data_IF_169286746836
#
_entry.id   IF_169286746836
#
_cell.length_a   1.000
_cell.length_b   1.000
_cell.length_c   1.000
_cell.angle_alpha   90.00
_cell.angle_beta   90.00
_cell.angle_gamma   90.00
#
_symmetry.space_group_name_H-M   'P 1'
#
loop_
_entity.id
_entity.type
_entity.pdbx_description
1 polymer ?
#
# COMPACT_ATOMS: atom_id res chain seq x y z
N UNK A 1 -6.03 39.13 1.65
CA UNK A 1 -5.47 37.88 0.93
C UNK A 1 -5.52 36.76 2.04
N UNK A 2 -6.48 36.04 1.63
CA UNK A 2 -6.44 34.30 2.50
C UNK A 2 -5.82 33.19 1.96
N UNK A 3 -5.38 32.50 2.05
CA UNK A 3 -4.64 31.32 1.58
C UNK A 3 -5.41 29.99 1.85
N UNK A 4 -5.31 29.22 1.55
CA UNK A 4 -6.31 27.74 1.93
C UNK A 4 -5.44 26.86 1.15
N UNK A 5 -4.45 25.99 2.05
CA UNK A 5 -3.82 24.66 1.65
C UNK A 5 -4.47 23.83 1.77
N UNK A 6 -4.49 22.73 0.80
CA UNK A 6 -5.77 21.34 0.93
C UNK A 6 -4.52 20.67 0.70
N UNK A 7 -4.23 19.50 1.70
CA UNK A 7 -3.15 18.66 1.56
C UNK A 7 -3.91 17.47 1.59
N UNK A 8 -3.73 16.29 0.23
CA UNK A 8 -4.22 15.79 -0.27
C UNK A 8 -3.07 14.36 -0.04
N UNK A 9 -3.67 13.16 0.31
CA UNK A 9 -3.26 11.93 0.19
C UNK A 9 -3.40 11.48 -0.77
N UNK A 10 -2.49 11.25 -1.49
CA UNK A 10 -2.55 10.37 -3.03
C UNK A 10 -1.73 9.53 -3.33
N UNK A 11 -2.14 8.37 -3.92
CA UNK A 11 -1.81 6.75 -4.70
C UNK A 11 -0.59 7.27 -5.48
N UNK A 12 0.72 6.51 -4.62
CA UNK A 12 1.74 6.66 -5.00
C UNK A 12 1.63 6.15 -6.57
N UNK A 13 0.68 5.41 -7.17
CA UNK A 13 0.65 3.82 -8.39
C UNK A 13 -0.02 5.06 -9.24
N UNK A 14 -1.25 5.57 -8.91
CA UNK A 14 -1.98 6.41 -9.78
C UNK A 14 -2.17 7.95 -10.06
N UNK A 15 -2.07 8.49 -8.75
CA UNK A 15 -2.01 9.79 -8.61
C UNK A 15 -3.57 9.91 -8.15
N UNK A 16 -4.67 9.39 -7.90
CA UNK A 16 -5.56 9.64 -7.37
C UNK A 16 -6.19 9.38 -6.22
N UNK A 17 -6.83 10.10 -5.19
CA UNK A 17 -6.71 9.93 -3.64
C UNK A 17 -6.52 8.60 -2.83
N UNK A 18 -5.46 8.80 -2.32
CA UNK A 18 -5.10 7.53 -1.44
C UNK A 18 -6.06 7.35 -0.37
N UNK A 19 -6.47 6.04 0.37
CA UNK A 19 -7.24 5.64 1.21
C UNK A 19 -6.57 4.55 2.37
N UNK A 20 -5.49 4.37 2.13
CA UNK A 20 -4.58 3.19 2.80
C UNK A 20 -2.78 3.50 2.42
N UNK A 21 -1.89 3.41 3.14
CA UNK A 21 -0.65 2.91 3.16
C UNK A 21 -0.64 1.26 3.40
N UNK A 22 -0.01 0.92 2.36
CA UNK A 22 0.38 -0.82 2.61
C UNK A 22 2.14 -0.86 2.48
N UNK A 23 1.90 -1.65 3.26
CA UNK A 23 3.75 -1.94 4.05
C UNK A 23 3.84 -3.68 3.18
N UNK A 24 5.08 -3.53 2.69
CA UNK A 24 5.46 -5.07 1.93
C UNK A 24 7.04 -4.86 1.92
N UNK A 25 7.29 -6.09 1.60
CA UNK A 25 8.58 -6.56 1.60
C UNK A 25 9.17 -7.47 0.49
N UNK A 26 9.95 -7.05 -0.36
CA UNK A 26 10.77 -7.54 -1.61
C UNK A 26 12.37 -8.35 -0.93
N UNK A 27 12.41 -9.33 -1.46
CA UNK A 27 13.54 -9.50 -0.52
C UNK A 27 14.11 -9.38 1.28
N UNK A 28 15.11 -8.59 1.12
CA UNK A 28 15.38 -8.19 2.62
C UNK A 28 15.00 -6.13 3.24
N UNK A 29 14.36 -6.03 1.86
CA UNK A 29 13.85 -4.74 2.12
C UNK A 29 12.30 -4.15 2.15
N UNK A 30 12.12 -3.38 3.28
CA UNK A 30 10.64 -2.94 3.61
C UNK A 30 9.95 -1.76 2.87
N UNK A 31 9.15 -1.70 2.47
CA UNK A 31 8.54 -0.99 1.19
C UNK A 31 7.37 -0.25 2.06
N UNK A 32 7.11 0.80 1.79
CA UNK A 32 5.48 1.57 1.96
C UNK A 32 4.85 2.09 0.62
N UNK A 33 3.72 2.01 0.38
CA UNK A 33 3.19 2.84 -0.74
C UNK A 33 1.70 2.98 0.04
N UNK A 34 1.58 4.52 -0.71
CA UNK A 34 0.15 4.65 -0.54
C UNK A 34 -1.45 4.61 -2.03
N UNK A 35 -2.07 3.87 -1.40
CA UNK A 35 -3.22 3.41 -2.60
C UNK A 35 -4.15 3.84 -2.46
N UNK A 36 -5.17 4.42 -3.64
CA UNK A 36 -6.77 3.63 -2.99
C UNK A 36 -7.22 2.22 -2.59
N UNK A 37 -7.94 2.03 -2.25
CA UNK A 37 -8.61 0.96 -1.50
C UNK A 37 -8.83 -0.67 -3.05
N UNK A 38 -9.07 0.31 -3.76
CA UNK A 38 -9.10 -0.26 -4.95
C UNK A 38 -7.89 -1.21 -5.24
N UNK A 39 -6.62 -0.70 -5.79
CA UNK A 39 -5.37 -0.68 -5.89
C UNK A 39 -4.82 -1.56 -4.52
N UNK A 40 -4.92 -1.28 -3.72
CA UNK A 40 -4.52 -2.46 -2.05
C UNK A 40 -5.51 -3.56 -2.52
N UNK A 41 -6.72 -3.77 -2.66
CA UNK A 41 -7.01 -5.17 -2.99
C UNK A 41 -6.38 -5.68 -4.09
N UNK A 42 -6.34 -5.53 -5.24
CA UNK A 42 -5.65 -5.99 -6.30
C UNK A 42 -4.34 -6.53 -5.99
N UNK A 43 -3.63 -5.66 -4.75
CA UNK A 43 -1.90 -5.85 -4.99
C UNK A 43 -2.38 -6.99 -3.66
N UNK A 44 -3.00 -6.92 -2.94
CA UNK A 44 -3.20 -8.32 -1.96
C UNK A 44 -4.30 -9.66 -2.86
N UNK A 45 -4.46 -9.41 -3.73
CA UNK A 45 -4.98 -10.30 -4.52
C UNK A 45 -3.95 -11.48 -5.16
N UNK A 46 -3.23 -10.35 -5.83
CA UNK A 46 -2.14 -10.38 -6.54
C UNK A 46 -0.82 -11.33 -5.55
N UNK A 47 -0.89 -10.66 -4.61
CA UNK A 47 0.30 -11.46 -3.48
C UNK A 47 -0.67 -12.96 -2.63
N UNK A 48 -1.81 -13.16 -2.58
CA UNK A 48 -2.78 -14.36 -2.06
C UNK A 48 -1.85 -15.45 -2.58
N UNK A 49 -1.43 -16.01 -3.26
CA UNK A 49 -1.32 -17.15 -3.61
C UNK A 49 0.66 -17.38 -2.63
N UNK A 50 0.77 -16.40 -2.98
CA UNK A 50 2.18 -16.31 -2.50
C UNK A 50 2.33 -16.79 -0.70
N UNK A 51 1.45 -15.87 -0.05
CA UNK A 51 1.23 -15.54 0.99
C UNK A 51 0.72 -17.19 1.50
N UNK A 52 -0.26 -17.72 1.23
CA UNK A 52 -1.12 -18.98 1.05
C UNK A 52 0.15 -20.34 1.40
N UNK A 53 1.09 -19.83 0.45
CA UNK A 53 2.03 -20.96 0.45
C UNK A 53 3.51 -20.81 1.61
N UNK A 54 3.41 -19.65 1.63
CA UNK A 54 4.33 -19.35 2.58
C UNK A 54 4.20 -19.53 4.07
N UNK A 55 5.10 -19.93 4.53
CA UNK A 55 5.75 -20.33 5.72
C UNK A 55 5.61 -19.20 7.04
N UNK A 56 4.67 -18.74 8.30
CA UNK A 56 5.37 -17.28 8.96
C UNK A 56 6.46 -17.50 9.40
N UNK A 57 7.41 -16.60 9.46
CA UNK A 57 8.21 -16.31 9.98
C UNK A 57 8.55 -15.56 11.36
N UNK A 58 7.09 -15.28 12.02
CA UNK A 58 6.65 -14.57 12.57
C UNK A 58 7.35 -14.20 14.12
N UNK A 59 7.58 -13.18 14.57
CA UNK A 59 6.69 -12.40 15.55
C UNK A 59 5.91 -11.72 15.20
N UNK A 60 4.69 -11.99 16.05
CA UNK A 60 3.14 -11.04 15.94
C UNK A 60 3.31 -9.69 17.49
#
# INVERSE_FOLDING_TARGET
MATRTVIDTLSDLSGEPAERTVTFAVGKIAYEIDLTDQEAREFLEVMQPYVKAARSNGRR
#
